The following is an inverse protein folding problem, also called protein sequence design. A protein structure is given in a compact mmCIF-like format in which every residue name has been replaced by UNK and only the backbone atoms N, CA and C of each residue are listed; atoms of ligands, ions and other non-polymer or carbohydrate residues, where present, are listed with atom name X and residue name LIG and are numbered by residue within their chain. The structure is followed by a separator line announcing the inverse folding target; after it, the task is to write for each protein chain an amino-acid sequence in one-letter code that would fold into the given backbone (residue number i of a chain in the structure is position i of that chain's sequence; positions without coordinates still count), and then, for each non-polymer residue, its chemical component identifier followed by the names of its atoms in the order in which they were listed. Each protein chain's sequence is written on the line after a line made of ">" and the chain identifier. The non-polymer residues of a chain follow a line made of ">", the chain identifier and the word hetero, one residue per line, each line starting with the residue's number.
data_IF_862852261585
#
_entry.id   IF_862852261585
#
_cell.length_a   1.000
_cell.length_b   1.000
_cell.length_c   1.000
_cell.angle_alpha   90.00
_cell.angle_beta   90.00
_cell.angle_gamma   90.00
#
_symmetry.space_group_name_H-M   'P 1'
#
loop_
_entity.id
_entity.type
_entity.pdbx_description
1 polymer ?
#
# COMPACT_ATOMS: atom_id res chain seq x y z
N UNK A 1 35.74 29.11 38.75
CA UNK A 1 36.94 29.33 37.88
C UNK A 1 37.04 28.46 36.95
N UNK A 2 36.70 27.73 35.99
CA UNK A 2 36.22 26.83 35.11
C UNK A 2 37.72 27.40 34.09
N UNK A 3 37.99 25.39 34.46
CA UNK A 3 39.94 25.20 34.05
C UNK A 3 39.95 25.21 32.33
N UNK A 4 40.85 26.32 32.51
CA UNK A 4 41.45 26.52 30.92
C UNK A 4 41.55 25.47 29.53
N UNK A 5 42.01 24.30 30.45
CA UNK A 5 42.04 22.73 29.89
C UNK A 5 40.51 21.74 29.34
N UNK A 6 39.50 22.07 30.11
CA UNK A 6 38.81 21.32 29.95
C UNK A 6 37.80 21.13 28.87
N UNK A 7 37.96 22.13 28.35
CA UNK A 7 37.29 22.10 27.27
C UNK A 7 37.90 20.99 25.60
N UNK A 8 39.31 20.87 26.14
CA UNK A 8 40.36 20.09 25.19
C UNK A 8 40.19 19.15 26.04
N UNK A 9 39.74 18.71 27.12
CA UNK A 9 40.30 17.21 27.72
C UNK A 9 38.84 16.38 27.58
N UNK A 10 37.37 17.48 27.34
CA UNK A 10 35.45 16.76 26.80
C UNK A 10 35.35 16.82 25.49
N UNK A 11 36.87 17.25 24.21
CA UNK A 11 36.30 17.52 23.17
C UNK A 11 35.77 16.25 22.66
N UNK A 12 36.25 14.65 22.86
CA UNK A 12 35.39 13.25 22.33
C UNK A 12 34.16 13.86 23.08
N UNK A 13 33.66 13.44 23.70
CA UNK A 13 32.48 13.57 24.62
C UNK A 13 31.42 13.94 23.86
N UNK A 14 32.23 15.84 23.47
CA UNK A 14 31.30 17.00 23.34
C UNK A 14 30.93 16.59 21.46
N UNK A 15 31.89 16.39 20.88
CA UNK A 15 31.80 16.01 19.87
C UNK A 15 30.88 14.74 19.49
N UNK A 16 30.85 13.40 20.18
CA UNK A 16 30.20 12.73 20.22
C UNK A 16 29.00 12.63 20.58
N UNK A 17 28.33 13.73 21.77
CA UNK A 17 27.07 13.94 22.00
C UNK A 17 26.74 15.17 20.62
N UNK A 18 27.37 15.85 20.18
CA UNK A 18 27.27 17.05 19.16
C UNK A 18 26.66 15.67 18.04
N UNK A 19 27.52 14.89 17.65
CA UNK A 19 27.00 14.25 16.69
C UNK A 19 25.61 13.32 16.56
N UNK A 20 25.65 12.65 18.03
CA UNK A 20 23.96 12.31 18.09
C UNK A 20 23.15 13.34 18.40
N UNK A 21 23.37 14.43 18.93
CA UNK A 21 21.62 15.07 19.06
C UNK A 21 21.64 15.29 17.43
N UNK A 22 22.72 15.56 17.06
CA UNK A 22 22.23 15.92 15.30
C UNK A 22 21.56 15.09 14.33
N UNK A 23 22.71 13.78 14.41
CA UNK A 23 21.98 12.41 14.06
C UNK A 23 20.77 11.77 14.10
N UNK A 24 20.50 12.32 15.66
CA UNK A 24 18.85 12.21 15.73
C UNK A 24 18.01 13.00 15.62
N UNK A 25 18.71 13.97 15.68
CA UNK A 25 17.09 15.33 14.88
C UNK A 25 17.05 15.59 13.38
N UNK A 26 18.19 15.39 13.01
CA UNK A 26 18.00 14.72 11.39
C UNK A 26 17.18 14.00 10.73
N UNK A 27 17.67 12.93 11.43
CA UNK A 27 16.85 11.04 11.12
C UNK A 27 15.38 11.17 11.73
N UNK A 28 15.12 12.04 12.47
CA UNK A 28 13.75 11.96 13.45
C UNK A 28 12.97 12.93 11.90
N UNK A 29 13.77 14.53 11.74
CA UNK A 29 12.88 15.01 10.53
C UNK A 29 12.94 14.00 9.04
N UNK A 30 13.75 13.70 8.81
CA UNK A 30 14.37 12.69 6.96
C UNK A 30 13.02 11.71 7.82
N UNK A 31 13.04 10.56 8.49
CA UNK A 31 12.31 9.31 8.87
C UNK A 31 10.97 10.32 8.84
N UNK A 32 10.38 11.25 9.61
CA UNK A 32 8.64 12.00 9.45
C UNK A 32 8.60 11.99 7.57
N UNK A 33 9.23 12.65 7.11
CA UNK A 33 9.23 12.86 5.75
C UNK A 33 8.87 11.67 4.72
N UNK A 34 10.01 10.80 4.84
CA UNK A 34 10.17 9.39 4.50
C UNK A 34 9.04 8.60 4.46
N UNK A 35 8.67 8.48 5.95
CA UNK A 35 7.11 7.98 6.48
C UNK A 35 5.99 7.81 5.70
N UNK A 36 5.63 9.13 5.20
CA UNK A 36 5.08 10.17 4.79
C UNK A 36 4.77 9.83 3.37
N UNK A 37 5.60 9.90 2.87
CA UNK A 37 6.10 9.12 0.92
C UNK A 37 5.70 8.31 0.65
N UNK A 38 6.16 7.08 1.76
CA UNK A 38 6.20 5.99 1.65
C UNK A 38 4.65 5.33 2.11
N UNK A 39 4.16 5.87 2.90
CA UNK A 39 2.66 5.80 3.64
C UNK A 39 1.36 6.20 2.68
N UNK A 40 1.95 7.36 1.46
CA UNK A 40 0.84 7.80 0.26
C UNK A 40 1.22 6.99 -0.42
N UNK A 41 2.54 6.59 -0.88
CA UNK A 41 2.36 5.49 -2.23
C UNK A 41 1.51 4.78 -1.91
N UNK A 42 2.13 3.49 -1.11
CA UNK A 42 1.68 2.17 -1.06
C UNK A 42 -0.08 2.16 -0.56
N UNK A 43 -0.24 3.22 0.26
CA UNK A 43 -2.01 3.65 0.65
C UNK A 43 -2.66 3.94 -1.14
N UNK A 44 -2.08 4.74 -2.01
CA UNK A 44 -2.59 4.52 -3.13
C UNK A 44 -2.46 3.13 -4.06
N UNK A 45 -1.20 2.82 -3.78
CA UNK A 45 -1.43 1.33 -4.75
C UNK A 45 -2.28 0.19 -4.24
N UNK A 46 -2.68 -0.18 -2.59
CA UNK A 46 -3.70 -0.39 -2.32
C UNK A 46 -4.96 -0.17 -2.62
N UNK A 47 -4.76 1.38 -2.25
CA UNK A 47 -6.68 1.73 -2.54
C UNK A 47 -7.19 1.57 -3.87
N UNK A 48 -6.14 1.84 -5.22
CA UNK A 48 -6.85 1.84 -6.23
C UNK A 48 -7.05 0.17 -6.71
N UNK A 49 -5.99 -0.58 -6.58
CA UNK A 49 -6.58 -2.17 -6.73
C UNK A 49 -7.84 -2.45 -6.16
N UNK A 50 -7.90 -1.93 -4.53
CA UNK A 50 -9.49 -2.38 -4.21
C UNK A 50 -10.49 -1.94 -4.47
N UNK A 51 -10.38 -0.55 -5.34
CA UNK A 51 -11.31 0.65 -5.85
C UNK A 51 -11.75 -0.74 -7.55
N UNK A 52 -10.65 -0.90 -8.37
CA UNK A 52 -10.72 -1.46 -9.44
C UNK A 52 -11.57 -3.11 -9.13
N UNK A 53 -11.36 -3.51 -7.72
CA UNK A 53 -12.12 -4.50 -7.74
C UNK A 53 -13.74 -4.54 -7.19
N UNK A 54 -14.06 -3.17 -6.29
CA UNK A 54 -15.10 -2.92 -5.92
C UNK A 54 -16.08 -2.15 -7.34
N UNK A 55 -15.50 -1.76 -8.62
CA UNK A 55 -15.95 -1.25 -9.24
C UNK A 55 -16.27 -2.35 -10.65
N UNK A 56 -15.38 -3.70 -10.57
CA UNK A 56 -16.33 -4.40 -11.30
C UNK A 56 -17.32 -5.71 -10.58
N UNK A 57 -17.20 -5.27 -9.25
CA UNK A 57 -18.39 -6.17 -8.24
C UNK A 57 -19.61 -5.44 -9.06
N UNK A 58 -19.48 -4.40 -8.41
CA UNK A 58 -20.88 -3.35 -8.79
C UNK A 58 -21.29 -2.93 -10.03
N UNK A 59 -20.64 -3.22 -11.19
CA UNK A 59 -20.79 -3.81 -12.39
C UNK A 59 -21.60 -5.04 -12.80
N UNK A 60 -20.81 -5.91 -12.04
CA UNK A 60 -21.44 -7.84 -12.57
C UNK A 60 -22.56 -7.75 -11.50
N UNK A 61 -22.75 -6.96 -10.00
CA UNK A 61 -23.79 -7.34 -9.34
C UNK A 61 -24.99 -6.07 -9.82
N UNK A 62 -24.81 -4.82 -10.80
CA UNK A 62 -25.73 -4.41 -11.64
C UNK A 62 -26.13 -5.01 -13.05
N UNK A 63 -25.40 -5.43 -13.03
CA UNK A 63 -25.87 -6.86 -14.49
C UNK A 63 -26.83 -7.68 -14.11
N UNK A 64 -26.39 -8.74 -12.70
CA UNK A 64 -27.21 -9.39 -12.05
C UNK A 64 -28.63 -9.06 -11.75
N UNK A 65 -28.68 -8.06 -11.45
CA UNK A 65 -29.99 -6.65 -11.08
C UNK A 65 -30.77 -6.91 -12.17
N UNK A 66 -30.74 -6.64 -13.40
CA UNK A 66 -31.06 -6.68 -14.74
C UNK A 66 -31.78 -7.51 -15.52
N UNK A 67 -30.57 -8.65 -15.25
CA UNK A 67 -30.86 -10.41 -15.72
C UNK A 67 -30.12 -10.80 -14.76
N UNK A 68 -31.10 -11.45 -14.00
CA UNK A 68 -30.43 -12.41 -13.33
C UNK A 68 -29.87 -14.10 -14.01
N UNK A 69 -30.05 -14.35 -15.11
CA UNK A 69 -30.22 -15.46 -15.94
C UNK A 69 -28.56 -15.09 -16.73
N UNK A 70 -27.80 -13.78 -16.87
CA UNK A 70 -26.83 -12.88 -17.49
C UNK A 70 -25.11 -13.81 -16.91
N UNK A 71 -25.25 -14.47 -15.65
CA UNK A 71 -24.42 -15.27 -15.34
C UNK A 71 -24.80 -16.68 -14.46
N UNK A 72 -24.01 -17.39 -14.52
CA UNK A 72 -24.05 -18.74 -13.84
C UNK A 72 -23.97 -18.90 -12.22
N UNK A 73 -24.90 -19.36 -11.65
CA UNK A 73 -24.85 -19.71 -9.86
C UNK A 73 -23.63 -19.58 -9.54
N UNK A 74 -22.95 -20.41 -10.41
CA UNK A 74 -21.22 -20.81 -9.55
C UNK A 74 -20.58 -18.92 -10.07
N UNK A 75 -20.66 -18.38 -10.74
CA UNK A 75 -20.23 -16.67 -10.90
C UNK A 75 -20.66 -16.03 -10.00
N UNK A 76 -21.96 -16.18 -9.91
CA UNK A 76 -22.88 -15.24 -8.84
C UNK A 76 -21.82 -15.25 -7.13
N UNK A 77 -21.93 -16.67 -7.07
CA UNK A 77 -21.58 -17.02 -5.70
C UNK A 77 -20.02 -16.33 -5.19
N UNK A 78 -19.09 -16.50 -6.75
CA UNK A 78 -17.54 -16.18 -6.77
C UNK A 78 -17.89 -14.53 -6.36
N UNK A 79 -18.78 -13.79 -7.26
CA UNK A 79 -18.77 -12.81 -7.07
C UNK A 79 -18.99 -12.11 -5.57
N UNK A 80 -20.42 -12.90 -4.84
CA UNK A 80 -20.30 -12.25 -3.38
C UNK A 80 -19.27 -12.46 -2.64
N UNK A 81 -18.96 -13.45 -2.69
CA UNK A 81 -17.82 -13.78 -2.05
C UNK A 81 -16.46 -13.21 -1.98
N UNK A 82 -16.19 -12.50 -3.49
CA UNK A 82 -15.72 -11.43 -3.48
C UNK A 82 -15.72 -10.26 -2.73
N UNK A 83 -16.85 -9.75 -3.08
CA UNK A 83 -17.63 -8.88 -2.37
C UNK A 83 -17.43 -9.18 -0.54
N UNK A 84 -17.31 -9.78 0.23
CA UNK A 84 -17.24 -10.18 1.27
C UNK A 84 -15.91 -10.43 1.60
N UNK A 85 -15.06 -10.28 0.74
CA UNK A 85 -13.79 -10.11 1.26
C UNK A 85 -13.34 -8.72 1.32
N UNK A 86 -13.90 -8.33 0.09
CA UNK A 86 -13.34 -7.01 -0.33
C UNK A 86 -14.01 -5.81 0.98
N UNK A 87 -14.92 -6.53 2.12
CA UNK A 87 -15.82 -5.06 2.91
C UNK A 87 -14.76 -5.99 4.08
N UNK A 88 -14.19 -7.42 4.41
CA UNK A 88 -13.85 -7.80 5.05
C UNK A 88 -11.86 -6.86 5.36
N UNK A 89 -11.84 -6.19 4.16
CA UNK A 89 -10.38 -5.86 4.03
C UNK A 89 -10.16 -4.42 5.27
N UNK A 90 -9.05 -4.57 6.06
CA UNK A 90 -8.57 -3.62 6.55
C UNK A 90 -8.46 -1.77 6.46
N UNK A 91 -8.89 -1.62 5.74
CA UNK A 91 -7.97 -0.22 5.22
C UNK A 91 -7.68 0.45 6.21
N UNK A 92 -8.77 0.71 7.50
CA UNK A 92 -7.84 1.31 8.32
C UNK A 92 -7.30 1.31 9.58
N UNK A 93 -6.34 -0.38 9.29
CA UNK A 93 -5.43 -0.98 10.14
C UNK A 93 -4.20 -1.82 9.11
N UNK A 94 -3.35 -1.20 8.73
CA UNK A 94 -2.46 -1.32 8.08
C UNK A 94 -1.54 -2.11 8.47
N UNK A 95 -1.13 -2.47 9.43
CA UNK A 95 -0.97 -3.25 10.23
C UNK A 95 -1.39 -4.49 10.67
N UNK A 96 -2.71 -4.12 10.30
CA UNK A 96 -3.25 -6.36 10.45
C UNK A 96 -2.67 -7.24 9.73
N UNK A 97 -2.28 -8.24 10.62
CA UNK A 97 -1.66 -8.95 10.29
C UNK A 97 -2.19 -10.18 8.60
N UNK A 98 -3.61 -9.84 8.72
CA UNK A 98 -4.48 -10.77 7.81
C UNK A 98 -4.24 -9.83 6.32
N UNK A 99 -4.25 -8.59 6.14
CA UNK A 99 -3.92 -7.44 4.80
C UNK A 99 -3.46 -8.37 3.71
N UNK A 100 -2.06 -9.12 3.88
CA UNK A 100 -1.44 -9.66 2.81
C UNK A 100 -2.16 -10.68 2.12
N UNK A 101 -2.89 -11.06 2.95
CA UNK A 101 -3.53 -12.25 3.12
C UNK A 101 -4.74 -12.34 2.51
N UNK A 102 -6.11 -11.50 3.00
CA UNK A 102 -7.21 -10.87 2.20
C UNK A 102 -6.72 -10.24 1.26
N UNK A 103 -5.46 -9.64 0.49
CA UNK A 103 -5.12 -9.35 -1.16
C UNK A 103 -5.05 -10.71 -1.51
N UNK A 104 -4.23 -11.46 -1.41
CA UNK A 104 -3.69 -12.27 -2.16
C UNK A 104 -5.14 -13.13 -2.37
N UNK A 105 -6.07 -13.58 -1.63
CA UNK A 105 -7.54 -13.92 -1.67
C UNK A 105 -8.30 -13.20 -2.93
N UNK A 106 -8.13 -12.04 -2.54
CA UNK A 106 -9.39 -10.73 -3.61
C UNK A 106 -8.20 -11.41 -4.88
N UNK A 107 -6.85 -11.29 -4.87
CA UNK A 107 -6.61 -11.37 -6.64
C UNK A 107 -6.55 -13.05 -7.00
N UNK A 108 -6.80 -13.63 -6.33
CA UNK A 108 -7.46 -15.29 -6.85
C UNK A 108 -8.61 -15.20 -7.42
N UNK A 109 -9.34 -14.41 -6.35
CA UNK A 109 -10.55 -14.76 -6.34
C UNK A 109 -11.45 -14.01 -7.71
N UNK A 110 -10.43 -13.08 -7.98
CA UNK A 110 -10.65 -12.39 -8.91
C UNK A 110 -10.61 -13.03 -10.29
N UNK A 111 -9.44 -13.49 -10.58
CA UNK A 111 -8.90 -14.37 -11.55
C UNK A 111 -10.13 -15.68 -11.81
N UNK A 112 -10.18 -16.16 -10.63
CA UNK A 112 -11.33 -17.20 -10.98
C UNK A 112 -12.77 -16.62 -11.63
N UNK A 113 -13.52 -15.67 -11.25
CA UNK A 113 -14.45 -14.65 -11.41
C UNK A 113 -14.01 -14.59 -12.47
N UNK A 114 -13.16 -13.66 -12.96
CA UNK A 114 -13.12 -13.34 -14.63
C UNK A 114 -13.25 -14.84 -15.88
N UNK A 115 -12.52 -15.68 -15.01
CA UNK A 115 -12.36 -16.63 -15.91
C UNK A 115 -14.24 -17.56 -16.00
N UNK A 116 -14.90 -17.41 -14.94
CA UNK A 116 -16.07 -17.93 -14.77
C UNK A 116 -17.11 -16.82 -15.03
N UNK A 117 -16.85 -16.04 -16.23
CA UNK A 117 -17.69 -14.44 -16.61
C UNK A 117 -16.94 -14.69 -17.73
N UNK A 118 -15.84 -15.87 -18.45
CA UNK A 118 -15.72 -15.99 -19.76
C UNK A 118 -14.79 -14.23 -20.65
N UNK A 119 -14.04 -13.70 -19.16
CA UNK A 119 -14.37 -12.59 -19.27
C UNK A 119 -12.20 -12.86 -19.23
N UNK A 120 -11.82 -12.41 -21.26
CA UNK A 120 -10.29 -12.32 -20.96
C UNK A 120 -9.56 -11.20 -21.02
N UNK A 121 -10.29 -10.18 -21.25
CA UNK A 121 -9.25 -9.02 -20.99
C UNK A 121 -9.10 -8.11 -20.22
N UNK A 122 -9.93 -8.41 -18.53
CA UNK A 122 -9.99 -7.24 -17.66
C UNK A 122 -9.14 -7.85 -16.79
N UNK A 123 -7.77 -6.99 -16.90
CA UNK A 123 -6.86 -7.20 -15.90
C UNK A 123 -5.94 -5.86 -15.19
N UNK A 124 -5.94 -6.00 -13.78
CA UNK A 124 -5.16 -5.17 -12.99
C UNK A 124 -4.16 -4.77 -13.39
N UNK A 125 -3.53 -3.93 -14.24
CA UNK A 125 -2.59 -3.67 -15.10
C UNK A 125 -1.39 -3.25 -13.49
N UNK A 126 -1.73 -2.62 -12.67
CA UNK A 126 -1.28 -1.79 -11.38
C UNK A 126 -1.08 -0.39 -11.57
N UNK A 127 -0.88 0.20 -10.94
CA UNK A 127 -0.60 2.13 -11.23
C UNK A 127 0.26 1.65 -11.99
N UNK A 128 0.51 2.61 -13.10
CA UNK A 128 1.62 2.67 -14.55
C UNK A 128 2.76 3.22 -13.15
N UNK A 129 3.61 2.26 -13.14
CA UNK A 129 4.82 3.16 -12.34
C UNK A 129 5.32 4.23 -13.23
N UNK A 130 4.63 5.49 -12.96
CA UNK A 130 5.21 7.21 -13.33
C UNK A 130 6.31 6.35 -13.52
N UNK A 131 7.24 6.82 -15.13
CA UNK A 131 8.57 6.19 -15.76
C UNK A 131 9.58 6.19 -14.36
N UNK A 132 10.24 5.19 -14.23
CA UNK A 132 11.78 5.57 -13.27
C UNK A 132 12.43 6.28 -13.94
N UNK A 133 12.05 7.16 -14.63
CA UNK A 133 12.72 8.88 -14.95
C UNK A 133 12.72 9.92 -13.62
N UNK A 134 13.45 10.10 -13.20
CA UNK A 134 13.93 11.30 -12.16
C UNK A 134 13.45 10.61 -10.30
N UNK A 135 14.14 9.53 -10.36
CA UNK A 135 14.69 9.05 -8.93
C UNK A 135 16.15 9.25 -8.95
N UNK A 136 16.94 9.34 -10.29
CA UNK A 136 18.21 9.25 -10.37
C UNK A 136 19.21 10.86 -9.79
N UNK A 137 18.39 11.49 -9.26
CA UNK A 137 19.21 13.40 -9.11
C UNK A 137 19.56 13.20 -7.76
N UNK A 138 19.62 12.17 -6.93
CA UNK A 138 19.99 11.90 -5.14
C UNK A 138 21.45 10.87 -5.18
N UNK A 139 22.69 11.57 -5.74
CA UNK A 139 23.65 10.72 -5.75
C UNK A 139 23.93 11.69 -4.50
N UNK A 140 24.33 10.90 -2.98
CA UNK A 140 25.18 11.36 -1.88
C UNK A 140 26.44 11.41 -2.18
#
# INVERSE_FOLDING_TARGET
>A
MDDIFDSSLNLEETHHKEGYNQGYSEGLATGKEEARQVGLKVGFEVGEELGFYKGCIDLWVSAIRADHTVFSSRAQAGIRQMEELLQRYPMMDPEDQHVQEIMDELRRKFKMVCSSLHIKKIEYDGYPKAAASDASSLEF
#
